data_IF_454805436655
#
_entry.id   IF_454805436655
#
_cell.length_a   1.000
_cell.length_b   1.000
_cell.length_c   1.000
_cell.angle_alpha   90.00
_cell.angle_beta   90.00
_cell.angle_gamma   90.00
#
_symmetry.space_group_name_H-M   'P 1'
#
loop_
_entity.id
_entity.type
_entity.pdbx_description
1 polymer ?
#
# COMPACT_ATOMS: atom_id res chain seq x y z
N UNK A 1 -24.96 20.82 11.17
CA UNK A 1 -25.72 19.64 9.89
C UNK A 1 -24.58 18.73 8.80
N UNK A 2 -23.94 17.82 8.70
CA UNK A 2 -22.77 17.04 8.10
C UNK A 2 -22.88 18.11 7.06
N UNK A 3 -21.34 18.02 6.57
CA UNK A 3 -21.06 18.67 5.40
C UNK A 3 -20.74 17.07 4.45
N UNK A 4 -21.79 17.36 3.31
CA UNK A 4 -21.40 16.19 2.37
C UNK A 4 -20.67 16.31 1.84
N UNK A 5 -19.20 15.59 2.10
CA UNK A 5 -18.18 15.94 1.74
C UNK A 5 -18.22 15.31 -0.35
N UNK A 6 -17.64 15.91 -1.15
CA UNK A 6 -17.81 15.07 -2.15
C UNK A 6 -17.09 14.52 -2.50
N UNK A 7 -16.94 13.13 -2.45
CA UNK A 7 -16.02 12.17 -3.05
C UNK A 7 -16.09 12.05 -4.23
N UNK A 8 -14.61 12.10 -4.97
CA UNK A 8 -14.51 11.33 -6.86
C UNK A 8 -15.05 10.03 -6.62
N UNK A 9 -15.44 9.43 -7.47
CA UNK A 9 -16.37 8.23 -7.73
C UNK A 9 -14.74 7.24 -7.25
N UNK A 10 -13.69 7.54 -8.74
CA UNK A 10 -12.35 7.44 -8.60
C UNK A 10 -11.69 6.85 -7.23
N UNK A 11 -11.70 7.60 -6.16
CA UNK A 11 -11.36 7.47 -5.01
C UNK A 11 -12.91 6.65 -3.90
N UNK A 12 -13.51 6.99 -3.86
CA UNK A 12 -15.24 6.21 -3.29
C UNK A 12 -15.18 4.85 -3.87
N UNK A 13 -15.02 4.08 -4.45
CA UNK A 13 -14.32 2.49 -4.96
C UNK A 13 -13.38 2.58 -5.40
N UNK A 14 -12.52 3.21 -4.56
CA UNK A 14 -10.84 2.68 -4.96
C UNK A 14 -10.85 1.34 -4.01
N UNK A 15 -10.65 -0.09 -4.62
CA UNK A 15 -10.56 -1.02 -3.65
C UNK A 15 -9.74 -1.59 -2.65
N UNK A 16 -10.19 -1.70 -1.76
CA UNK A 16 -9.42 -2.06 -0.42
C UNK A 16 -9.09 -3.51 -0.15
N UNK A 17 -9.27 -4.55 -1.12
CA UNK A 17 -9.39 -6.01 -0.69
C UNK A 17 -8.97 -6.77 -2.12
N UNK A 18 -7.58 -7.33 -2.33
CA UNK A 18 -7.03 -7.80 -3.37
C UNK A 18 -8.41 -8.44 -4.54
N UNK A 19 -9.52 -9.10 -3.80
CA UNK A 19 -10.71 -10.08 -4.88
C UNK A 19 -11.20 -8.93 -5.14
N UNK A 20 -11.49 -7.51 -5.01
CA UNK A 20 -11.88 -6.20 -5.73
C UNK A 20 -11.40 -5.70 -6.59
N UNK A 21 -9.86 -6.17 -7.13
CA UNK A 21 -9.13 -5.50 -8.03
C UNK A 21 -9.55 -6.72 -9.07
N UNK A 22 -10.19 -6.04 -10.18
CA UNK A 22 -10.92 -6.13 -11.49
C UNK A 22 -9.54 -6.17 -12.35
N UNK A 23 -9.82 -7.82 -12.75
CA UNK A 23 -9.11 -8.65 -14.40
C UNK A 23 -7.39 -8.56 -14.17
N UNK A 24 -6.67 -8.75 -13.27
CA UNK A 24 -5.92 -8.48 -12.15
C UNK A 24 -4.94 -9.83 -11.68
N UNK A 25 -6.10 -11.00 -12.26
CA UNK A 25 -5.99 -12.52 -11.01
C UNK A 25 -4.30 -12.53 -10.81
N UNK A 26 -3.55 -13.28 -11.88
CA UNK A 26 -2.48 -13.30 -11.42
C UNK A 26 -1.49 -12.25 -10.53
N UNK A 27 -2.18 -11.30 -10.97
CA UNK A 27 -1.06 -10.74 -9.68
C UNK A 27 -1.34 -10.60 -8.54
N UNK A 28 -2.68 -10.41 -8.05
CA UNK A 28 -2.98 -10.84 -7.07
C UNK A 28 -3.12 -12.26 -6.22
N UNK A 29 -2.77 -13.02 -7.03
CA UNK A 29 -2.89 -13.98 -6.62
C UNK A 29 -1.09 -14.44 -6.23
N UNK A 30 -0.23 -13.81 -6.79
CA UNK A 30 1.43 -13.86 -7.16
C UNK A 30 1.54 -13.26 -5.49
N UNK A 31 0.75 -11.76 -5.15
CA UNK A 31 0.51 -10.96 -4.00
C UNK A 31 0.18 -12.21 -2.97
N UNK A 32 -0.93 -12.45 -3.01
CA UNK A 32 -1.70 -13.27 -1.92
C UNK A 32 -0.73 -14.61 -1.58
N UNK A 33 -0.30 -15.33 -2.35
CA UNK A 33 0.51 -16.28 -2.24
C UNK A 33 2.02 -16.34 -1.39
N UNK A 34 2.27 -14.54 -1.97
CA UNK A 34 4.00 -14.17 -1.40
C UNK A 34 3.09 -13.58 0.28
N UNK A 35 2.30 -13.35 0.49
CA UNK A 35 1.60 -13.39 1.78
C UNK A 35 1.51 -14.52 2.86
N UNK A 36 1.05 -15.85 2.10
CA UNK A 36 0.72 -16.49 3.24
C UNK A 36 2.00 -17.51 3.10
N UNK A 37 2.75 -17.67 2.25
CA UNK A 37 3.87 -18.78 2.15
C UNK A 37 5.49 -17.77 3.26
N UNK A 38 5.29 -16.61 3.58
CA UNK A 38 5.58 -15.53 4.38
C UNK A 38 7.11 -14.86 3.32
N UNK A 39 6.71 -15.32 2.22
CA UNK A 39 8.05 -14.81 1.00
C UNK A 39 7.96 -13.53 0.71
N UNK A 40 7.58 -12.28 0.79
CA UNK A 40 7.36 -10.85 1.14
C UNK A 40 8.97 -10.50 0.36
N UNK A 41 9.41 -10.00 -1.06
CA UNK A 41 10.11 -9.79 -1.23
C UNK A 41 10.26 -7.84 -0.42
N UNK A 42 11.89 -7.43 -0.57
CA UNK A 42 12.13 -6.08 0.04
C UNK A 42 11.71 -5.24 -0.97
N UNK A 43 11.73 -5.42 -2.05
CA UNK A 43 10.75 -4.43 -3.22
C UNK A 43 10.01 -5.06 -4.35
N UNK A 44 8.92 -4.12 -4.61
CA UNK A 44 7.60 -4.39 -5.96
C UNK A 44 8.25 -3.14 -6.60
N UNK A 45 8.15 -3.65 -7.90
CA UNK A 45 7.70 -2.47 -8.85
C UNK A 45 6.43 -2.87 -9.94
N UNK A 46 5.57 -2.22 -9.40
CA UNK A 46 4.20 -2.53 -10.16
C UNK A 46 4.01 -1.32 -11.76
N UNK A 47 4.29 -2.17 -13.04
CA UNK A 47 4.27 -1.19 -13.85
C UNK A 47 3.04 -1.86 -15.01
N UNK A 48 2.85 -0.92 -15.45
CA UNK A 48 1.84 -1.00 -16.99
C UNK A 48 1.15 0.73 -16.81
N UNK A 49 0.31 0.68 -17.99
CA UNK A 49 -0.47 1.79 -18.14
C UNK A 49 -1.22 2.77 -16.58
N UNK A 50 -1.49 4.04 -17.00
CA UNK A 50 -2.20 4.59 -16.26
C UNK A 50 -3.38 4.19 -15.99
N UNK A 51 -4.00 4.09 -14.63
CA UNK A 51 -5.46 3.68 -14.09
C UNK A 51 -5.57 2.33 -13.95
N UNK A 52 -4.89 1.41 -14.51
CA UNK A 52 -4.64 0.01 -14.23
C UNK A 52 -4.68 -0.83 -13.19
N UNK A 53 -4.92 -0.12 -11.69
CA UNK A 53 -4.80 -0.46 -10.71
C UNK A 53 -3.38 -0.50 -10.27
N UNK A 54 -2.41 -0.36 -10.45
CA UNK A 54 -0.86 -0.43 -10.05
C UNK A 54 -0.70 0.20 -8.39
N UNK A 55 -0.76 1.62 -8.09
CA UNK A 55 -1.18 2.38 -6.51
C UNK A 55 -1.99 1.36 -5.75
N UNK A 56 -3.14 1.22 -6.46
CA UNK A 56 -4.39 0.41 -6.02
C UNK A 56 -3.60 -0.71 -4.83
N UNK A 57 -2.71 -2.10 -5.94
CA UNK A 57 -2.56 -2.88 -5.42
C UNK A 57 -1.32 -3.15 -4.71
N UNK A 58 -0.74 -2.11 -4.74
CA UNK A 58 0.41 -1.61 -3.54
C UNK A 58 0.15 -1.35 -2.36
N UNK A 59 -0.90 -0.40 -2.38
CA UNK A 59 -1.54 -0.03 -1.02
C UNK A 59 -2.34 -1.37 -0.65
N UNK A 60 -2.72 -1.73 -0.90
CA UNK A 60 -3.29 -3.08 -0.29
C UNK A 60 -2.43 -4.11 -0.02
N UNK A 61 -1.60 -4.60 -0.21
CA UNK A 61 -0.55 -5.11 0.18
C UNK A 61 0.40 -4.62 1.25
N UNK A 62 0.29 -2.99 1.15
CA UNK A 62 0.87 -2.50 2.18
C UNK A 62 -0.11 -2.73 3.56
N UNK A 63 -1.41 -2.56 3.50
CA UNK A 63 -2.28 -2.71 4.23
C UNK A 63 -2.78 -4.46 4.32
N UNK A 64 -2.02 -5.41 3.75
CA UNK A 64 -2.13 -6.87 4.31
C UNK A 64 -0.94 -7.15 5.31
N UNK A 65 0.33 -6.94 4.63
CA UNK A 65 1.72 -6.74 5.22
C UNK A 65 1.49 -6.55 6.84
N UNK A 66 0.63 -4.96 6.89
CA UNK A 66 0.36 -4.42 8.23
C UNK A 66 -0.65 -4.82 9.26
N UNK A 67 -1.51 -6.18 8.91
CA UNK A 67 -2.90 -6.17 9.28
C UNK A 67 -2.46 -7.02 10.84
N UNK A 68 -3.42 -6.04 11.77
CA UNK A 68 -3.05 -7.08 13.24
C UNK A 68 -3.51 -8.20 13.47
N UNK A 69 -4.42 -8.47 12.38
CA UNK A 69 -5.72 -9.77 12.85
C UNK A 69 -4.46 -11.22 12.69
N UNK A 70 -4.38 -12.33 12.80
CA UNK A 70 -4.16 -13.11 12.20
C UNK A 70 -4.05 -13.25 10.96
N UNK A 71 -2.98 -14.31 10.56
CA UNK A 71 -3.35 -14.75 8.96
C UNK A 71 -4.64 -15.83 9.07
N UNK A 72 -4.30 -16.85 9.94
CA UNK A 72 -5.55 -17.40 10.12
C UNK A 72 -7.24 -17.45 10.37
N UNK A 73 -7.01 -16.01 11.01
CA UNK A 73 -8.24 -15.57 10.56
C UNK A 73 -9.01 -14.26 9.65
N UNK A 74 -7.84 -14.04 8.84
CA UNK A 74 -8.32 -13.55 7.74
C UNK A 74 -8.85 -14.21 6.17
N UNK A 75 -8.88 -13.68 5.43
CA UNK A 75 -10.11 -14.35 4.37
C UNK A 75 -8.80 -14.66 3.67
N UNK A 76 -8.98 -15.65 3.50
CA UNK A 76 -7.71 -16.63 2.47
C UNK A 76 -6.33 -16.43 2.62
N UNK A 77 -5.93 -16.09 4.07
CA UNK A 77 -4.55 -15.80 4.79
C UNK A 77 -4.07 -14.83 3.86
N UNK A 78 -4.72 -14.48 3.47
CA UNK A 78 -4.13 -12.97 2.86
C UNK A 78 -4.45 -11.60 2.24
N UNK A 79 -5.83 -11.20 2.43
CA UNK A 79 -6.81 -10.48 2.23
C UNK A 79 -6.68 -9.93 3.75
N UNK A 80 -6.28 -8.01 3.70
CA UNK A 80 -6.64 -7.30 4.92
C UNK A 80 -7.57 -7.16 5.83
N UNK A 81 -8.15 -7.28 6.81
CA UNK A 81 -9.54 -7.42 7.53
C UNK A 81 -9.87 -6.01 7.55
N UNK A 82 -9.16 -4.76 6.82
CA UNK A 82 -9.99 -3.96 6.79
C UNK A 82 -10.70 -3.08 8.08
N UNK A 83 -10.49 -4.46 9.29
CA UNK A 83 -11.37 -3.56 10.69
C UNK A 83 -10.48 -3.19 11.34
N UNK A 84 -9.09 -3.75 11.75
CA UNK A 84 -8.25 -3.89 12.55
C UNK A 84 -7.59 -2.06 12.82
N UNK A 85 -7.09 -1.66 14.00
CA UNK A 85 -6.47 -0.23 13.95
C UNK A 85 -5.69 -0.07 12.86
N UNK A 86 -4.34 -0.34 12.29
CA UNK A 86 -3.62 -0.29 11.55
C UNK A 86 -4.19 -0.43 10.19
N UNK A 87 -4.72 -0.97 9.58
CA UNK A 87 -5.98 -1.16 8.39
C UNK A 87 -7.01 -0.09 8.66
N UNK A 88 -7.62 0.70 9.34
CA UNK A 88 -8.19 2.07 9.56
C UNK A 88 -7.29 2.97 9.40
N UNK A 89 -6.40 2.89 10.46
CA UNK A 89 -5.45 4.20 10.23
C UNK A 89 -5.01 4.40 8.97
N UNK A 90 -4.43 3.48 8.22
CA UNK A 90 -3.85 3.25 7.02
C UNK A 90 -4.79 4.10 5.79
N UNK A 91 -6.07 3.93 6.02
CA UNK A 91 -7.28 4.32 5.00
C UNK A 91 -7.56 5.50 5.18
N UNK A 92 -7.20 6.45 6.86
CA UNK A 92 -7.67 7.78 6.99
C UNK A 92 -6.66 7.90 6.97
N UNK A 93 -5.52 7.77 6.20
CA UNK A 93 -3.78 8.09 6.17
C UNK A 93 -3.14 8.64 7.20
N UNK A 94 -3.35 8.26 8.11
CA UNK A 94 -2.90 8.44 9.82
C UNK A 94 -1.93 7.54 10.03
N UNK A 95 -0.95 6.25 9.08
CA UNK A 95 -0.54 5.34 9.59
C UNK A 95 1.37 5.69 9.96
N UNK A 96 1.43 5.33 10.54
CA UNK A 96 2.75 6.00 11.06
C UNK A 96 4.16 5.14 10.49
N UNK A 97 3.68 3.78 9.87
CA UNK A 97 4.57 2.87 9.59
C UNK A 97 4.60 2.50 7.86
N UNK A 98 3.29 2.81 7.06
CA UNK A 98 3.11 3.18 5.24
C UNK A 98 3.46 4.49 5.47
N UNK A 99 4.13 4.70 3.99
CA UNK A 99 4.71 6.14 3.77
C UNK A 99 4.20 6.25 2.55
N UNK A 100 2.79 7.20 1.76
CA UNK A 100 3.28 7.20 0.15
C UNK A 100 3.32 8.45 -0.27
N UNK A 101 4.37 8.68 -0.99
CA UNK A 101 5.36 9.54 -1.69
C UNK A 101 4.93 9.86 -3.07
N UNK A 102 4.62 10.59 -3.84
CA UNK A 102 4.32 10.87 -5.38
C UNK A 102 5.47 11.78 -5.58
N UNK A 103 6.74 10.77 -6.40
CA UNK A 103 7.65 10.98 -6.78
C UNK A 103 7.63 12.19 -8.25
N UNK A 104 6.85 12.48 -8.63
CA UNK A 104 6.43 13.52 -9.46
C UNK A 104 6.27 14.75 -9.02
N UNK A 105 6.07 15.09 -6.99
CA UNK A 105 5.97 16.19 -6.70
C UNK A 105 7.36 16.23 -5.99
N UNK A 106 7.94 14.75 -5.54
CA UNK A 106 9.58 14.75 -4.61
C UNK A 106 10.47 14.17 -5.25
N UNK A 107 10.45 14.83 -6.68
CA UNK A 107 11.72 14.62 -8.13
C UNK A 107 13.20 14.83 -7.18
N UNK A 108 13.40 15.55 -6.74
CA UNK A 108 14.93 15.83 -6.22
C UNK A 108 15.56 14.77 -5.35
N UNK A 109 16.78 14.91 -5.65
CA UNK A 109 17.96 13.94 -5.68
C UNK A 109 18.01 14.13 -3.85
N UNK A 110 17.85 15.31 -3.06
CA UNK A 110 18.08 15.66 -2.11
C UNK A 110 16.25 14.99 -1.60
N UNK A 111 15.17 14.89 -1.78
CA UNK A 111 14.63 13.97 -1.25
C UNK A 111 14.49 12.70 -1.68
N UNK A 112 15.33 11.86 -2.02
CA UNK A 112 15.60 10.73 -2.35
C UNK A 112 16.93 10.42 -0.70
N UNK A 113 17.43 11.26 -1.04
CA UNK A 113 18.64 11.57 0.14
C UNK A 113 17.80 11.90 1.50
N UNK A 114 17.30 11.76 2.04
CA UNK A 114 16.17 12.12 3.15
C UNK A 114 14.77 10.97 3.09
N UNK A 115 14.39 10.36 2.74
CA UNK A 115 13.69 9.17 2.03
C UNK A 115 14.69 7.87 2.98
N UNK A 116 16.04 8.21 2.21
CA UNK A 116 17.03 6.68 2.25
C UNK A 116 17.68 7.29 4.43
N UNK A 117 17.54 8.19 4.52
CA UNK A 117 18.24 8.20 5.97
C UNK A 117 16.69 8.48 6.86
N UNK A 118 15.12 8.40 6.52
CA UNK A 118 14.36 8.12 7.17
C UNK A 118 13.82 6.17 7.09
N UNK A 119 14.25 5.64 6.43
CA UNK A 119 14.27 4.48 5.87
C UNK A 119 15.39 3.55 7.45
N UNK A 120 16.41 4.09 7.64
CA UNK A 120 17.41 3.38 8.97
C UNK A 120 16.95 3.88 10.35
N UNK A 121 15.42 4.84 10.47
CA UNK A 121 14.83 4.37 11.71
C UNK A 121 13.68 3.16 11.86
N UNK A 122 13.96 2.54 12.69
CA UNK A 122 13.09 1.22 13.09
C UNK A 122 11.37 1.61 12.68
N UNK A 123 10.74 0.63 12.30
CA UNK A 123 8.77 1.23 12.42
C UNK A 123 8.53 1.30 14.14
N UNK A 124 7.14 1.50 14.46
CA UNK A 124 6.74 1.71 15.47
C UNK A 124 6.10 0.54 15.34
N UNK A 125 6.10 -0.40 16.90
CA UNK A 125 5.83 -1.40 16.95
C UNK A 125 5.96 -2.67 16.32
N UNK A 126 5.23 -4.15 16.09
CA UNK A 126 6.00 -5.01 15.58
C UNK A 126 4.97 -5.18 14.20
N UNK A 127 5.37 -3.97 13.30
CA UNK A 127 5.04 -3.52 12.32
C UNK A 127 6.11 -3.19 11.03
N UNK A 128 6.10 -3.50 9.65
CA UNK A 128 6.54 -2.90 8.71
C UNK A 128 6.72 -1.78 8.26
N UNK A 129 7.79 -1.16 7.85
CA UNK A 129 8.08 -0.12 7.82
C UNK A 129 7.99 0.03 5.77
N UNK A 130 6.79 0.42 5.07
CA UNK A 130 6.68 0.46 3.57
C UNK A 130 6.32 1.73 3.34
N UNK A 131 7.36 1.54 1.90
CA UNK A 131 7.20 2.99 1.64
C UNK A 131 6.51 2.62 0.02
N UNK A 132 5.55 3.22 -0.29
CA UNK A 132 4.99 3.22 -1.60
C UNK A 132 5.09 4.57 -2.45
N UNK A 133 6.62 4.53 -3.38
CA UNK A 133 6.46 5.20 -4.72
C UNK A 133 5.50 5.46 -5.60
N UNK A 134 4.64 6.33 -6.05
CA UNK A 134 4.25 6.34 -7.12
C UNK A 134 4.47 7.08 -8.54
N UNK A 135 4.69 6.71 -9.32
CA UNK A 135 4.93 7.33 -10.81
C UNK A 135 6.62 7.51 -10.27
N UNK A 136 7.45 6.55 -10.00
CA UNK A 136 8.74 6.55 -9.46
C UNK A 136 9.84 6.91 -10.62
N UNK A 137 9.64 6.89 -12.18
CA UNK A 137 9.81 7.09 -13.30
C UNK A 137 10.50 8.51 -13.64
N UNK A 138 9.62 9.58 -13.04
CA UNK A 138 9.62 11.10 -12.61
C UNK A 138 11.14 11.30 -11.64
N UNK A 139 11.56 10.50 -10.88
CA UNK A 139 12.51 11.13 -9.81
C UNK A 139 14.04 11.52 -11.12
N UNK A 140 14.24 12.43 -10.58
CA UNK A 140 15.38 13.09 -11.57
C UNK A 140 17.12 12.29 -11.51
N UNK A 141 17.77 12.26 -12.18
CA UNK A 141 18.85 11.44 -12.20
C UNK A 141 19.67 12.05 -11.20
#
# INVERSE_FOLDING_TARGET
MADRDYLVTARKYRPSLFKEVVAQEHVTDTLKNAIRLDRLAHAYLFSGPRGVGKTTAARILAKAINCETPRDEREDGAEPCCECESCRTFEEGGSLNVFELDAASNNKVDDVRELREKVRIPPQGDNKKVYILDEVHMLSK
#
